data_IF_991882485899
#
_entry.id   IF_991882485899
#
_cell.length_a   1.000
_cell.length_b   1.000
_cell.length_c   1.000
_cell.angle_alpha   90.00
_cell.angle_beta   90.00
_cell.angle_gamma   90.00
#
_symmetry.space_group_name_H-M   'P 1'
#
loop_
_entity.id
_entity.type
_entity.pdbx_description
1 polymer ?
#
# COMPACT_ATOMS: atom_id res chain seq x y z
N UNK A 1 -5.43 6.23 -4.28
CA UNK A 1 -4.20 6.19 -3.57
C UNK A 1 -3.65 4.75 -2.72
N UNK A 2 -2.96 4.53 -2.25
CA UNK A 2 -2.64 2.97 -1.87
C UNK A 2 -2.35 2.96 -0.74
N UNK A 3 -2.87 2.15 0.19
CA UNK A 3 -3.20 2.06 1.80
C UNK A 3 -1.74 0.64 1.97
N UNK A 4 -0.78 1.01 2.37
CA UNK A 4 -0.14 0.03 2.76
C UNK A 4 -0.42 -0.90 3.81
N UNK A 5 -0.79 -0.48 5.19
CA UNK A 5 -1.66 -1.13 6.21
C UNK A 5 -2.70 -2.54 5.73
N UNK A 6 -3.64 -1.67 4.58
CA UNK A 6 -4.90 -2.68 3.66
C UNK A 6 -3.62 -3.78 3.29
N UNK A 7 -2.84 -3.95 2.48
CA UNK A 7 -1.27 -4.61 1.75
C UNK A 7 -1.14 -5.42 2.87
N UNK A 8 -0.36 -4.97 3.72
CA UNK A 8 0.20 -5.37 4.53
C UNK A 8 -0.74 -6.31 5.52
N UNK A 9 -2.21 -6.43 5.78
CA UNK A 9 -3.33 -7.09 6.33
C UNK A 9 -3.32 -8.66 5.25
N UNK A 10 -3.11 -8.20 3.88
CA UNK A 10 -3.30 -9.34 2.78
C UNK A 10 -2.09 -10.29 2.82
N UNK A 11 -1.01 -9.59 2.62
CA UNK A 11 0.29 -9.98 2.84
C UNK A 11 0.64 -10.98 4.11
N UNK A 12 0.23 -10.84 5.41
CA UNK A 12 0.47 -10.83 6.81
C UNK A 12 -0.82 -11.44 7.65
N UNK A 13 -1.49 -12.26 6.53
CA UNK A 13 -2.53 -12.63 7.16
C UNK A 13 -2.57 -13.34 8.45
N UNK A 14 -3.35 -13.31 9.02
CA UNK A 14 -2.91 -14.11 10.56
C UNK A 14 -1.72 -13.72 11.52
N UNK A 15 -0.79 -12.59 11.27
CA UNK A 15 -0.03 -12.29 12.06
C UNK A 15 -0.31 -10.76 12.97
N UNK A 16 0.21 -11.03 13.99
CA UNK A 16 -0.33 -9.95 14.97
C UNK A 16 0.80 -8.41 15.12
N UNK A 17 0.09 -7.60 15.38
CA UNK A 17 1.52 -6.39 15.42
C UNK A 17 1.53 -6.04 13.67
N UNK A 18 0.91 -5.23 13.22
CA UNK A 18 0.88 -4.69 12.09
C UNK A 18 1.03 -3.02 11.76
N UNK A 19 1.52 -2.52 12.88
CA UNK A 19 2.19 -1.32 13.34
C UNK A 19 2.80 -0.85 11.88
N UNK A 20 3.33 0.46 11.27
CA UNK A 20 4.27 0.99 10.62
C UNK A 20 5.82 0.22 11.15
N UNK A 21 5.97 0.31 12.12
CA UNK A 21 7.49 0.13 12.71
C UNK A 21 7.38 -1.42 12.90
N UNK A 22 6.34 -2.18 13.63
CA UNK A 22 6.37 -3.44 13.41
C UNK A 22 6.99 -4.15 11.99
N UNK A 23 6.13 -3.66 10.94
CA UNK A 23 6.30 -4.08 9.71
C UNK A 23 7.74 -3.51 8.97
N UNK A 24 8.21 -2.37 9.13
CA UNK A 24 9.67 -2.15 8.86
C UNK A 24 10.82 -2.95 9.62
N UNK A 25 10.39 -3.28 10.75
CA UNK A 25 11.31 -4.23 11.53
C UNK A 25 11.22 -5.43 10.79
N UNK A 26 10.15 -5.85 10.91
CA UNK A 26 9.90 -7.36 10.09
C UNK A 26 10.76 -7.34 8.85
N UNK A 27 10.82 -5.99 7.74
CA UNK A 27 11.04 -6.00 6.56
C UNK A 27 12.95 -5.69 6.96
N UNK A 28 13.35 -5.29 7.47
CA UNK A 28 14.49 -5.02 8.12
C UNK A 28 15.10 -3.55 7.23
N UNK A 29 13.92 -2.80 7.41
CA UNK A 29 14.16 -1.35 6.44
C UNK A 29 14.13 -0.45 7.45
N UNK A 30 13.95 -0.63 9.17
CA UNK A 30 14.01 0.44 10.14
C UNK A 30 15.59 1.25 10.23
N UNK A 31 16.35 0.38 9.69
CA UNK A 31 17.87 1.33 9.75
C UNK A 31 18.03 2.05 8.33
N UNK A 32 17.35 1.69 7.56
CA UNK A 32 17.31 2.11 5.86
C UNK A 32 16.61 3.40 6.34
N UNK A 33 15.31 3.46 6.86
CA UNK A 33 14.68 4.63 7.06
C UNK A 33 15.68 6.12 8.30
N UNK A 34 16.21 5.57 8.63
CA UNK A 34 16.86 5.95 9.81
C UNK A 34 18.30 6.79 9.35
N UNK A 35 18.54 6.05 8.12
CA UNK A 35 19.31 6.73 7.19
C UNK A 35 18.84 7.81 6.32
N UNK A 36 18.07 7.73 6.23
CA UNK A 36 17.02 8.53 4.85
C UNK A 36 16.78 9.90 5.63
N UNK A 37 16.59 9.66 7.21
CA UNK A 37 15.77 10.72 8.03
C UNK A 37 16.06 10.65 9.09
N UNK A 38 17.63 11.25 9.02
CA UNK A 38 18.55 11.36 10.82
C UNK A 38 17.75 12.06 11.27
N UNK A 39 17.83 11.74 12.54
CA UNK A 39 17.51 12.45 14.01
C UNK A 39 15.51 12.51 14.36
N UNK A 40 15.54 11.81 13.14
CA UNK A 40 13.76 11.35 13.34
C UNK A 40 13.51 10.28 14.00
N UNK A 41 12.01 10.52 14.13
CA UNK A 41 11.47 9.08 15.31
C UNK A 41 10.45 8.41 14.64
N UNK A 42 9.37 7.52 14.91
CA UNK A 42 8.62 6.74 14.81
C UNK A 42 7.07 7.89 15.16
N UNK A 43 6.04 7.88 14.22
CA UNK A 43 5.40 8.57 14.43
C UNK A 43 4.88 10.25 14.02
N UNK A 44 6.69 10.69 13.43
CA UNK A 44 6.43 11.65 12.86
C UNK A 44 6.36 11.63 11.04
N UNK A 45 5.42 12.31 10.63
CA UNK A 45 5.41 12.42 9.39
C UNK A 45 6.28 12.42 8.33
N UNK A 46 7.34 12.85 8.47
CA UNK A 46 8.71 12.56 7.56
C UNK A 46 9.15 11.25 7.46
N UNK A 47 9.53 10.61 9.18
CA UNK A 47 9.79 9.51 9.19
C UNK A 47 8.65 8.37 8.42
N UNK A 48 7.56 8.44 9.17
CA UNK A 48 6.38 7.68 8.81
C UNK A 48 6.23 7.69 6.69
N UNK A 49 6.55 8.81 6.55
CA UNK A 49 6.17 8.61 4.73
C UNK A 49 7.40 7.56 4.33
N UNK A 50 8.37 8.54 4.84
CA UNK A 50 9.91 7.70 4.31
C UNK A 50 9.73 5.85 4.66
N UNK A 51 9.28 5.35 5.79
CA UNK A 51 8.73 3.99 5.80
C UNK A 51 7.88 3.91 5.08
N UNK A 52 6.85 4.31 4.92
CA UNK A 52 5.79 3.75 4.05
C UNK A 52 6.40 3.75 2.40
N UNK A 53 7.05 4.60 1.97
CA UNK A 53 7.59 4.57 1.04
C UNK A 53 9.10 3.72 0.81
N UNK A 54 9.84 3.04 1.37
CA UNK A 54 10.27 1.97 1.11
C UNK A 54 10.10 0.43 1.47
N UNK A 55 8.43 0.50 2.45
CA UNK A 55 7.84 -0.83 2.75
C UNK A 55 7.11 -1.22 1.23
N UNK A 56 6.49 0.12 0.35
CA UNK A 56 5.85 -0.42 -0.50
C UNK A 56 6.20 -1.45 -1.39
N UNK A 57 7.59 -1.04 -2.00
CA UNK A 57 7.93 -2.16 -2.85
C UNK A 57 8.41 -3.13 -2.71
N UNK A 58 8.74 -3.27 -1.77
CA UNK A 58 9.16 -4.69 -0.57
C UNK A 58 8.33 -5.62 -0.57
N UNK A 59 6.91 -4.95 0.40
CA UNK A 59 5.63 -5.77 -0.25
C UNK A 59 5.65 -6.36 -1.15
N UNK A 60 5.50 -4.98 -2.57
CA UNK A 60 5.13 -5.85 -3.80
C UNK A 60 6.10 -7.01 -4.73
N UNK A 61 7.67 -6.89 -4.10
CA UNK A 61 7.83 -7.93 -4.09
C UNK A 61 7.56 -9.32 -3.69
N UNK A 62 7.24 -9.57 -2.72
CA UNK A 62 6.81 -10.51 -2.03
C UNK A 62 5.25 -10.81 -2.14
N UNK A 63 4.33 -10.55 -3.51
CA UNK A 63 3.03 -10.49 -3.64
C UNK A 63 3.77 -11.87 -4.90
N UNK A 64 2.60 -12.66 -5.35
CA UNK A 64 2.67 -13.71 -6.03
C UNK A 64 2.45 -13.37 -7.23
N UNK A 65 3.05 -13.64 -8.37
CA UNK A 65 2.50 -13.32 -9.63
C UNK A 65 3.85 -13.17 -10.30
N UNK A 66 3.94 -13.57 -11.55
CA UNK A 66 4.93 -13.64 -13.23
C UNK A 66 4.62 -12.40 -14.07
N UNK A 67 5.40 -11.48 -14.23
CA UNK A 67 5.13 -10.17 -14.47
C UNK A 67 4.91 -8.75 -13.81
N UNK A 68 4.82 -7.63 -14.36
CA UNK A 68 4.85 -6.33 -14.07
C UNK A 68 3.19 -6.58 -13.46
N UNK A 69 3.47 -6.32 -12.16
CA UNK A 69 2.18 -5.73 -11.19
C UNK A 69 1.56 -3.93 -11.92
N UNK A 70 0.48 -4.15 -12.25
CA UNK A 70 -0.33 -3.27 -12.46
C UNK A 70 -0.49 -2.32 -11.56
N UNK A 71 -1.10 -1.23 -11.72
CA UNK A 71 -1.44 -0.18 -10.35
C UNK A 71 -3.19 -0.60 -9.71
N UNK A 72 -3.59 -1.35 -11.10
CA UNK A 72 -5.02 -1.83 -10.68
C UNK A 72 -4.93 -3.24 -10.44
N UNK A 73 -4.09 -3.68 -10.43
CA UNK A 73 -3.93 -5.37 -9.60
C UNK A 73 -3.90 -5.01 -8.36
N UNK A 74 -2.96 -3.99 -7.96
CA UNK A 74 -2.02 -3.30 -6.93
C UNK A 74 -3.51 -3.33 -5.74
N UNK A 75 -4.38 -1.96 -6.25
CA UNK A 75 -5.20 -1.73 -5.86
C UNK A 75 -6.34 -3.00 -5.13
N UNK A 76 -6.66 -4.08 -6.60
CA UNK A 76 -7.63 -4.86 -6.00
C UNK A 76 -6.79 -6.33 -5.29
N UNK A 77 -5.67 -6.31 -4.99
CA UNK A 77 -5.46 -7.37 -4.00
C UNK A 77 -5.33 -6.50 -2.45
N UNK A 78 -4.99 -4.86 -2.53
CA UNK A 78 -5.00 -4.29 -1.38
C UNK A 78 -6.75 -4.07 -0.47
N UNK A 79 -7.63 -4.87 -1.85
CA UNK A 79 -8.92 -4.44 -1.50
C UNK A 79 -9.56 -3.35 -1.56
N UNK A 80 -9.18 -2.47 -2.42
CA UNK A 80 -9.81 -0.87 -2.78
C UNK A 80 -11.18 -1.69 -4.26
N UNK A 81 -11.74 -0.50 -3.60
CA UNK A 81 -12.90 -0.15 -5.04
C UNK A 81 -11.99 0.04 -5.85
N UNK A 82 -11.73 -0.95 -7.17
CA UNK A 82 -11.42 -0.03 -8.36
C UNK A 82 -12.43 0.53 -8.71
N UNK A 83 -11.97 1.57 -9.22
CA UNK A 83 -13.01 2.89 -9.69
C UNK A 83 -13.63 2.34 -10.67
N UNK A 84 -14.60 1.29 -10.81
CA UNK A 84 -15.70 1.31 -11.87
C UNK A 84 -16.72 1.84 -11.88
N UNK A 85 -16.37 3.11 -11.32
CA UNK A 85 -17.90 4.05 -11.10
C UNK A 85 -17.98 5.10 -12.07
N UNK A 86 -16.31 4.93 -13.26
CA UNK A 86 -16.59 5.91 -14.33
C UNK A 86 -17.59 5.49 -15.37
N UNK A 87 -18.01 3.81 -15.45
CA UNK A 87 -18.80 3.40 -16.28
C UNK A 87 -20.39 3.30 -15.77
N UNK A 88 -20.89 3.87 -14.55
CA UNK A 88 -22.35 3.96 -13.96
C UNK A 88 -22.69 4.92 -14.20
N UNK A 89 -21.82 6.02 -14.47
CA UNK A 89 -22.40 7.47 -14.57
C UNK A 89 -22.93 7.65 -16.27
N UNK A 90 -21.82 7.14 -17.46
CA UNK A 90 -22.56 7.21 -18.38
C UNK A 90 -23.71 6.61 -18.65
N UNK A 91 -24.42 5.32 -17.94
CA UNK A 91 -25.64 4.66 -18.30
C UNK A 91 -26.80 5.03 -17.70
N UNK A 92 -26.92 6.50 -17.06
CA UNK A 92 -28.05 6.58 -16.43
C UNK A 92 -28.67 8.16 -16.98
N UNK A 93 -28.17 8.59 -18.39
CA UNK A 93 -28.88 9.46 -19.25
C UNK A 93 -30.10 9.00 -19.89
N UNK A 94 -31.48 9.14 -19.36
CA UNK A 94 -32.46 8.77 -20.39
C UNK A 94 -32.00 9.73 -21.98
N UNK A 95 -32.15 9.07 -22.63
CA UNK A 95 -32.60 9.25 -23.74
C UNK A 95 -34.03 9.93 -24.30
N UNK A 96 -34.16 11.24 -23.95
CA UNK A 96 -35.43 12.04 -24.05
C UNK A 96 -35.24 11.97 -25.53
N UNK A 97 -35.84 11.79 -26.26
CA UNK A 97 -36.36 12.00 -27.71
C UNK A 97 -37.76 13.28 -27.71
#
# INVERSE_FOLDING_TARGET
MIDTLRLARVIHLGKQRLSLTDLLSRHGLTQQVNVLVPGQQPHRALWDTAGAALLLPDMIRQLPGEGTLSFSALKKIAGLPVDDERNAIEQQLPLEF
#
